data_IF_380448220712
#
_entry.id   IF_380448220712
#
_cell.length_a   1.000
_cell.length_b   1.000
_cell.length_c   1.000
_cell.angle_alpha   90.00
_cell.angle_beta   90.00
_cell.angle_gamma   90.00
#
_symmetry.space_group_name_H-M   'P 1'
#
loop_
_entity.id
_entity.type
_entity.pdbx_description
1 polymer ?
#
# COMPACT_ATOMS: atom_id res chain seq x y z
N UNK A 1 18.66 0.56 35.34
CA UNK A 1 18.05 0.97 33.58
C UNK A 1 17.20 2.42 33.95
N UNK A 2 17.66 3.65 33.45
CA UNK A 2 16.74 4.73 34.02
C UNK A 2 15.74 4.60 33.11
N UNK A 3 14.52 4.55 33.89
CA UNK A 3 13.03 4.87 32.85
C UNK A 3 12.10 5.89 32.74
N UNK A 4 12.75 7.02 33.72
CA UNK A 4 12.25 8.19 33.45
C UNK A 4 11.99 9.07 31.92
N UNK A 5 10.90 9.32 31.92
CA UNK A 5 10.24 9.76 30.58
C UNK A 5 10.33 11.20 30.96
N UNK A 6 11.08 12.06 30.21
CA UNK A 6 10.66 13.53 29.83
C UNK A 6 10.25 14.03 28.98
N UNK A 7 8.78 15.02 28.89
CA UNK A 7 8.74 15.67 27.84
C UNK A 7 9.55 16.97 27.04
N UNK A 8 9.71 16.41 25.71
CA UNK A 8 10.21 17.75 25.16
C UNK A 8 9.85 19.16 24.58
N UNK A 9 8.61 18.85 25.11
CA UNK A 9 7.92 19.71 24.20
C UNK A 9 6.22 19.86 24.95
N UNK A 10 5.36 20.67 24.01
CA UNK A 10 3.69 20.87 24.54
C UNK A 10 2.85 21.21 23.18
N UNK A 11 1.50 21.06 23.21
CA UNK A 11 0.89 20.94 22.65
C UNK A 11 0.13 22.47 22.80
N UNK A 12 -0.03 23.50 21.68
CA UNK A 12 -0.95 24.61 21.78
C UNK A 12 -1.69 24.22 20.71
N UNK A 13 -2.91 24.08 20.91
CA UNK A 13 -4.06 23.75 20.10
C UNK A 13 -5.10 24.89 20.64
N UNK A 14 -5.96 24.78 19.74
CA UNK A 14 -7.13 25.05 19.68
C UNK A 14 -8.75 24.37 20.58
N UNK A 15 -8.18 23.17 20.78
CA UNK A 15 -9.04 22.73 21.72
C UNK A 15 -8.29 22.44 23.02
N UNK A 16 -9.31 23.15 24.05
CA UNK A 16 -9.25 23.62 25.27
C UNK A 16 -10.17 22.67 25.93
N UNK A 17 -11.21 21.99 25.65
CA UNK A 17 -12.11 20.79 26.23
C UNK A 17 -12.01 20.19 25.57
N UNK A 18 -11.58 18.71 26.41
CA UNK A 18 -11.39 17.09 26.29
C UNK A 18 -12.82 16.84 25.42
N UNK A 19 -14.02 17.74 25.81
CA UNK A 19 -15.31 16.92 24.69
C UNK A 19 -15.53 17.40 23.87
N UNK A 20 -14.37 18.57 23.29
CA UNK A 20 -14.05 18.80 22.08
C UNK A 20 -13.47 18.42 20.99
N UNK A 21 -12.16 17.46 22.15
CA UNK A 21 -11.52 16.89 21.16
C UNK A 21 -11.83 15.82 20.18
N UNK A 22 -11.67 15.89 18.90
CA UNK A 22 -12.16 14.56 17.88
C UNK A 22 -11.54 12.92 18.69
N UNK A 23 -12.11 12.15 18.43
CA UNK A 23 -11.65 11.02 18.73
C UNK A 23 -10.75 10.63 17.98
N UNK A 24 -10.11 10.90 16.56
CA UNK A 24 -8.97 10.65 15.51
C UNK A 24 -9.05 12.19 14.84
N UNK A 25 -7.60 12.12 14.16
CA UNK A 25 -7.44 12.85 13.41
C UNK A 25 -7.93 13.20 11.94
N UNK A 26 -8.66 12.26 11.28
CA UNK A 26 -9.23 12.29 10.28
C UNK A 26 -11.06 12.59 10.21
N UNK A 27 -11.26 13.28 12.23
CA UNK A 27 -12.43 13.68 12.51
C UNK A 27 -12.97 15.13 12.67
N UNK A 28 -11.75 15.84 11.53
CA UNK A 28 -12.06 17.40 11.44
C UNK A 28 -11.21 17.39 12.67
N UNK A 29 -9.79 17.14 13.17
CA UNK A 29 -9.08 17.82 14.10
C UNK A 29 -8.19 18.96 13.24
N UNK A 30 -8.08 20.00 14.23
CA UNK A 30 -7.69 21.35 13.28
C UNK A 30 -6.41 21.20 13.63
N UNK A 31 -5.63 22.17 12.36
CA UNK A 31 -4.39 22.42 12.70
C UNK A 31 -3.33 22.98 14.44
N UNK A 32 -2.74 22.40 14.83
CA UNK A 32 -2.36 22.70 16.20
C UNK A 32 -0.52 23.26 15.81
N UNK A 33 0.25 23.82 16.80
CA UNK A 33 1.49 24.26 17.00
C UNK A 33 2.22 23.27 18.58
N UNK A 34 2.93 22.52 17.47
CA UNK A 34 4.07 21.74 18.94
C UNK A 34 5.18 22.72 19.21
N UNK A 35 5.52 23.20 20.35
CA UNK A 35 6.15 23.60 21.10
C UNK A 35 7.46 22.82 21.57
N UNK A 36 8.81 22.49 20.89
CA UNK A 36 10.10 22.15 21.41
C UNK A 36 10.60 23.29 22.21
N UNK A 37 10.97 22.77 23.35
CA UNK A 37 11.74 23.72 24.17
C UNK A 37 13.33 23.64 24.07
N UNK A 38 13.72 24.81 24.37
CA UNK A 38 15.21 24.70 23.77
C UNK A 38 16.06 23.48 23.77
N UNK A 39 16.33 23.11 24.76
CA UNK A 39 16.92 21.77 25.00
C UNK A 39 17.39 20.50 24.02
N UNK A 40 16.18 20.75 23.63
CA UNK A 40 15.39 19.68 22.46
C UNK A 40 16.08 20.49 20.82
N UNK A 41 15.81 21.51 20.64
CA UNK A 41 16.08 21.81 19.49
C UNK A 41 16.74 21.46 18.41
N UNK A 42 18.07 20.63 18.70
CA UNK A 42 19.07 20.59 18.24
C UNK A 42 18.60 19.37 17.31
N UNK A 43 17.77 18.84 18.35
CA UNK A 43 16.95 16.98 17.46
C UNK A 43 15.96 17.42 16.79
N UNK A 44 16.00 18.58 16.17
CA UNK A 44 14.82 18.62 14.90
C UNK A 44 15.42 18.99 13.71
N UNK A 45 17.12 18.92 14.00
CA UNK A 45 17.78 18.56 12.29
C UNK A 45 17.45 17.91 11.22
N UNK A 46 17.42 18.22 10.44
CA UNK A 46 16.80 17.66 9.27
C UNK A 46 15.11 17.60 9.11
N UNK A 47 14.32 18.05 10.20
CA UNK A 47 13.03 18.52 9.93
C UNK A 47 12.85 19.43 8.98
N UNK A 48 11.78 18.68 7.88
CA UNK A 48 11.39 19.77 7.11
C UNK A 48 9.71 19.76 6.94
N UNK A 49 9.31 21.22 6.18
CA UNK A 49 7.98 21.17 6.37
C UNK A 49 7.56 19.97 4.97
N UNK A 50 6.45 19.35 5.02
CA UNK A 50 6.06 18.15 3.94
C UNK A 50 5.86 16.81 4.50
N UNK A 51 6.81 16.50 5.75
CA UNK A 51 7.24 15.58 6.53
C UNK A 51 5.83 14.78 7.21
N UNK A 52 5.81 13.73 7.10
CA UNK A 52 4.57 12.91 7.50
C UNK A 52 5.47 12.48 9.29
N UNK A 53 4.93 12.72 10.40
CA UNK A 53 5.32 12.81 11.85
C UNK A 53 4.90 11.77 12.78
N UNK A 54 5.12 11.13 13.27
CA UNK A 54 3.96 10.26 14.33
C UNK A 54 4.81 10.82 15.66
N UNK A 55 3.59 12.52 15.95
CA UNK A 55 4.08 12.44 17.26
C UNK A 55 3.84 11.30 18.33
N UNK A 56 4.54 11.21 19.51
CA UNK A 56 3.98 11.02 21.00
C UNK A 56 3.75 11.74 21.61
N UNK A 57 2.73 11.61 22.47
CA UNK A 57 1.88 12.66 24.14
C UNK A 57 1.86 11.97 25.13
N UNK A 58 1.96 12.39 25.98
CA UNK A 58 1.45 12.19 27.40
C UNK A 58 0.41 12.82 27.67
N UNK A 59 -1.02 11.65 27.75
CA UNK A 59 -2.35 12.19 27.72
C UNK A 59 -2.45 12.59 29.28
N UNK A 60 -1.58 13.33 29.64
CA UNK A 60 -1.88 13.75 31.36
C UNK A 60 -3.17 13.81 32.26
N UNK A 61 -4.49 13.78 31.67
CA UNK A 61 -5.81 14.31 32.21
C UNK A 61 -6.23 12.88 32.01
N UNK A 62 -5.63 11.81 31.81
CA UNK A 62 -5.97 10.43 31.22
C UNK A 62 -6.08 9.08 32.67
N UNK A 63 -7.32 8.77 33.04
CA UNK A 63 -7.34 7.99 34.32
C UNK A 63 -6.27 6.75 33.69
N UNK A 64 -5.26 6.37 34.93
CA UNK A 64 -4.40 4.96 34.45
C UNK A 64 -4.86 4.00 35.23
N UNK A 65 -6.00 3.81 35.99
CA UNK A 65 -6.87 2.51 36.44
C UNK A 65 -6.90 1.97 35.25
N UNK A 66 -7.52 2.16 34.37
CA UNK A 66 -8.65 1.95 33.32
C UNK A 66 -8.07 0.71 32.46
N UNK A 67 -8.48 -0.12 32.83
CA UNK A 67 -7.68 -1.77 31.98
C UNK A 67 -9.06 -2.21 30.47
N UNK A 68 -9.91 -1.35 30.54
CA UNK A 68 -11.46 -1.76 30.17
C UNK A 68 -12.19 -0.90 29.69
N UNK A 69 -12.42 -0.54 28.25
CA UNK A 69 -13.41 0.65 27.78
C UNK A 69 -14.58 0.36 27.36
N UNK A 70 -15.58 0.34 26.44
CA UNK A 70 -16.79 0.65 25.47
C UNK A 70 -15.81 1.18 24.27
N UNK A 71 -15.73 0.69 23.38
CA UNK A 71 -14.90 1.62 22.37
C UNK A 71 -15.62 2.60 22.08
N UNK A 72 -14.72 3.61 21.57
CA UNK A 72 -15.56 5.05 21.45
C UNK A 72 -16.67 5.98 22.74
N UNK A 73 -16.15 5.03 23.52
CA UNK A 73 -17.83 5.49 25.01
C UNK A 73 -19.10 4.71 24.32
N UNK A 74 -19.29 4.01 23.16
CA UNK A 74 -20.55 3.17 22.88
C UNK A 74 -21.38 1.94 23.65
N UNK A 75 -22.00 2.45 24.67
CA UNK A 75 -21.82 0.85 25.52
C UNK A 75 -22.86 -0.05 24.90
N UNK A 76 -23.05 0.08 23.79
CA UNK A 76 -23.81 -0.79 22.97
C UNK A 76 -22.75 -1.40 22.67
N UNK A 77 -21.04 -1.05 22.65
CA UNK A 77 -19.98 -2.27 22.28
C UNK A 77 -19.81 -3.17 23.20
N UNK A 78 -19.69 -4.40 23.11
CA UNK A 78 -18.95 -4.65 23.75
C UNK A 78 -17.58 -4.34 24.57
N UNK A 79 -17.20 -4.38 25.69
CA UNK A 79 -16.09 -3.79 26.37
C UNK A 79 -15.15 -4.45 25.73
N UNK A 80 -13.72 -3.76 25.88
CA UNK A 80 -12.47 -4.16 25.30
C UNK A 80 -11.35 -4.05 26.14
N UNK A 81 -10.43 -4.78 25.93
CA UNK A 81 -9.11 -4.32 26.75
C UNK A 81 -8.25 -3.07 26.28
N UNK A 82 -8.06 -2.42 26.91
CA UNK A 82 -7.78 -1.20 26.70
C UNK A 82 -6.14 -1.08 25.22
N UNK A 83 -5.24 -1.65 26.06
CA UNK A 83 -4.04 -2.59 24.72
C UNK A 83 -4.59 -2.46 23.33
N UNK A 84 -5.58 -3.13 22.78
CA UNK A 84 -6.57 -2.83 21.66
C UNK A 84 -7.66 -1.94 21.54
N UNK A 85 -7.06 -0.88 21.63
CA UNK A 85 -8.00 0.17 21.78
C UNK A 85 -6.73 1.65 21.51
N UNK A 86 -7.58 2.96 21.21
CA UNK A 86 -6.72 4.03 21.02
C UNK A 86 -7.62 5.00 22.56
N UNK A 87 -7.68 4.34 23.66
CA UNK A 87 -8.44 4.74 24.50
C UNK A 87 -7.36 5.71 25.03
N UNK A 88 -7.30 6.96 25.97
CA UNK A 88 -6.60 8.00 26.39
C UNK A 88 -6.45 7.16 27.62
N UNK A 89 -7.43 6.50 28.72
CA UNK A 89 -7.67 6.22 29.59
C UNK A 89 -7.04 4.59 29.57
N UNK A 90 -5.58 4.51 30.48
CA UNK A 90 -5.00 3.42 30.50
C UNK A 90 -3.74 3.66 31.11
N UNK A 91 -3.13 2.55 31.76
CA UNK A 91 -1.68 2.46 32.34
C UNK A 91 -0.90 4.02 32.33
N UNK A 92 -0.41 3.58 30.61
CA UNK A 92 0.64 4.70 30.24
C UNK A 92 0.43 5.18 29.30
N UNK A 93 -0.65 6.51 29.51
CA UNK A 93 -1.38 7.13 28.84
C UNK A 93 -0.47 7.65 27.76
N UNK A 94 -0.23 7.05 26.39
CA UNK A 94 0.88 7.70 25.75
C UNK A 94 -0.57 7.65 24.51
N UNK A 95 -0.23 9.07 23.72
CA UNK A 95 -1.00 9.00 23.11
C UNK A 95 -0.25 9.46 21.27
N UNK A 96 -0.90 8.45 20.46
CA UNK A 96 -0.23 8.65 18.70
C UNK A 96 -0.98 9.18 18.16
N UNK A 97 -0.23 10.16 17.17
CA UNK A 97 -0.42 10.83 16.38
C UNK A 97 -0.06 10.84 15.23
N UNK A 98 -0.64 10.83 14.08
CA UNK A 98 0.07 10.77 12.51
C UNK A 98 -0.63 12.51 12.21
N UNK A 99 0.34 13.16 11.90
CA UNK A 99 0.68 14.55 11.36
C UNK A 99 1.39 14.73 10.73
N UNK A 100 0.88 15.90 9.95
CA UNK A 100 1.98 16.38 8.74
C UNK A 100 2.64 17.93 9.07
N UNK A 101 3.92 17.80 9.12
CA UNK A 101 4.52 19.46 8.93
C UNK A 101 4.38 20.09 8.38
N UNK A 102 3.50 21.56 8.67
CA UNK A 102 3.71 22.51 7.47
C UNK A 102 4.33 23.39 7.78
N UNK A 103 5.09 23.49 8.77
CA UNK A 103 6.34 24.92 8.74
C UNK A 103 6.58 24.52 10.24
N UNK A 104 8.04 24.88 10.27
CA UNK A 104 8.60 25.37 11.40
C UNK A 104 8.81 26.97 11.87
N UNK A 105 8.90 27.36 13.17
CA UNK A 105 8.86 28.71 13.38
C UNK A 105 9.88 29.03 14.55
N UNK A 106 10.20 29.97 14.96
CA UNK A 106 10.37 30.53 16.19
C UNK A 106 9.90 30.09 17.04
N UNK A 107 10.08 29.51 18.67
CA UNK A 107 9.32 29.52 19.80
C UNK A 107 9.95 30.34 20.82
N UNK A 108 8.97 30.36 22.05
CA UNK A 108 9.70 30.86 23.25
C UNK A 108 10.68 30.26 24.14
N UNK A 109 11.35 31.35 24.49
CA UNK A 109 12.98 30.81 24.86
C UNK A 109 13.92 29.97 24.23
N UNK A 110 13.72 30.45 23.61
CA UNK A 110 14.82 29.92 22.41
C UNK A 110 14.43 28.00 21.68
N UNK A 111 13.42 28.30 22.14
CA UNK A 111 12.56 27.04 21.63
C UNK A 111 12.04 27.39 20.15
N UNK A 112 11.73 26.14 19.41
CA UNK A 112 11.21 26.00 17.89
C UNK A 112 9.89 25.50 18.34
N UNK A 113 8.77 26.08 17.51
CA UNK A 113 7.64 25.45 16.94
C UNK A 113 7.12 24.61 15.87
N UNK A 114 6.57 23.99 15.82
CA UNK A 114 6.49 22.93 14.58
C UNK A 114 4.40 23.03 14.36
N UNK A 115 4.67 23.69 13.38
CA UNK A 115 2.55 24.11 12.65
C UNK A 115 2.63 22.35 12.33
N UNK A 116 1.18 21.56 12.14
CA UNK A 116 0.84 20.16 12.21
C UNK A 116 -0.35 20.27 11.73
N UNK A 117 -0.83 19.12 11.30
CA UNK A 117 -2.15 19.08 11.15
C UNK A 117 -2.33 17.53 10.33
N UNK A 118 -3.54 16.46 10.58
CA UNK A 118 -4.56 17.38 11.48
C UNK A 118 -3.88 16.67 13.15
N UNK A 119 -4.50 17.40 14.21
CA UNK A 119 -4.14 17.13 15.64
C UNK A 119 -5.16 17.50 16.54
N UNK A 120 -5.79 16.14 17.06
CA UNK A 120 -6.76 15.94 17.98
C UNK A 120 -6.39 15.83 19.41
N UNK A 121 -5.01 16.44 19.99
CA UNK A 121 -4.56 16.63 21.01
C UNK A 121 -5.37 17.93 21.99
N UNK A 122 -5.54 17.94 22.84
CA UNK A 122 -5.66 19.44 24.10
C UNK A 122 -4.93 19.80 24.18
N UNK A 123 -5.06 21.48 24.25
CA UNK A 123 -4.15 22.25 24.37
C UNK A 123 -3.11 21.73 26.23
N UNK A 124 -1.93 22.26 26.15
CA UNK A 124 -1.23 21.64 27.04
C UNK A 124 -1.08 20.58 27.01
N UNK A 125 -1.02 19.60 25.82
CA UNK A 125 -0.81 18.02 26.15
C UNK A 125 0.62 18.01 26.21
N UNK A 126 1.78 17.65 26.86
CA UNK A 126 3.15 17.06 27.07
C UNK A 126 3.46 16.02 25.32
N UNK A 127 4.55 17.01 24.79
CA UNK A 127 4.97 15.76 24.07
C UNK A 127 6.29 15.22 24.47
N UNK A 128 6.44 13.88 24.12
CA UNK A 128 7.16 13.08 24.80
C UNK A 128 8.28 12.60 23.71
N UNK A 129 7.84 12.49 22.49
CA UNK A 129 8.85 12.12 21.09
C UNK A 129 8.03 12.20 20.01
N UNK A 130 9.10 12.44 19.34
CA UNK A 130 8.70 12.94 17.57
C UNK A 130 9.33 11.91 17.11
N UNK A 131 8.55 10.85 16.01
CA UNK A 131 9.19 10.11 15.00
C UNK A 131 8.32 10.47 13.55
N UNK A 132 9.51 10.57 12.93
CA UNK A 132 9.42 10.60 11.42
C UNK A 132 9.23 8.86 10.99
N UNK A 133 7.84 8.68 10.20
CA UNK A 133 7.12 8.06 9.43
C UNK A 133 8.43 6.73 8.88
N UNK A 134 8.55 5.58 9.28
CA UNK A 134 9.35 4.89 9.14
C UNK A 134 9.94 4.74 7.34
N UNK A 135 8.81 4.91 6.50
CA UNK A 135 8.74 5.20 5.04
C UNK A 135 9.22 6.00 4.66
N UNK A 136 9.99 7.16 5.10
CA UNK A 136 10.16 8.61 4.81
C UNK A 136 11.57 9.34 5.64
N UNK A 137 12.34 8.08 6.06
CA UNK A 137 13.81 8.23 6.10
C UNK A 137 14.79 8.40 4.95
N UNK A 138 14.90 9.52 4.56
CA UNK A 138 15.96 9.66 3.51
C UNK A 138 17.31 8.93 3.98
N UNK A 139 18.32 7.84 3.62
CA UNK A 139 19.06 6.98 4.36
C UNK A 139 20.16 8.24 4.06
N UNK A 140 20.80 8.14 5.62
CA UNK A 140 22.16 8.84 6.07
C UNK A 140 23.17 8.14 5.14
N UNK A 141 23.75 8.80 3.60
CA UNK A 141 24.58 8.81 2.96
C UNK A 141 25.69 8.11 3.68
N UNK A 142 26.37 8.28 5.13
CA UNK A 142 26.83 7.91 5.96
C UNK A 142 26.88 6.86 6.93
N UNK A 143 25.59 6.15 7.01
CA UNK A 143 25.05 5.25 7.56
C UNK A 143 24.93 3.77 7.57
N UNK A 144 25.93 3.36 7.27
CA UNK A 144 25.76 2.11 6.42
C UNK A 144 24.77 0.67 7.27
N UNK A 145 23.82 1.21 7.65
CA UNK A 145 22.50 0.19 8.46
C UNK A 145 21.28 0.17 7.84
N UNK A 146 21.80 -1.16 6.71
CA UNK A 146 20.65 -2.20 6.32
C UNK A 146 19.89 -2.58 7.58
N UNK A 147 18.95 -2.62 7.82
CA UNK A 147 18.42 -3.90 8.20
C UNK A 147 16.46 -3.92 8.25
N UNK A 148 16.14 -4.89 7.90
CA UNK A 148 15.00 -5.79 8.08
C UNK A 148 13.63 -5.05 8.79
N UNK A 149 12.80 -5.14 8.31
CA UNK A 149 11.31 -5.80 8.86
C UNK A 149 10.33 -5.19 9.80
N UNK A 150 9.64 -5.36 9.10
CA UNK A 150 7.66 -5.72 10.36
C UNK A 150 7.10 -4.38 10.39
N UNK A 151 5.70 -4.63 9.90
CA UNK A 151 4.82 -3.95 10.54
C UNK A 151 3.58 -2.87 9.54
N UNK A 152 2.62 -3.54 8.91
CA UNK A 152 0.44 -3.54 9.51
C UNK A 152 0.38 -2.15 9.81
N UNK A 153 -0.88 -2.08 9.11
CA UNK A 153 -2.11 -2.13 9.42
C UNK A 153 -3.28 -1.18 8.49
N UNK A 154 -4.21 -1.64 8.40
CA UNK A 154 -5.56 -1.89 8.08
C UNK A 154 -5.88 0.14 8.07
N UNK A 155 -6.85 0.28 7.33
CA UNK A 155 -8.13 1.22 7.60
C UNK A 155 -8.62 0.90 5.99
N UNK A 156 -9.94 0.77 5.93
CA UNK A 156 -10.80 0.98 6.95
C UNK A 156 -11.22 2.55 6.25
N UNK A 157 -11.92 2.36 5.30
CA UNK A 157 -13.05 3.17 4.45
C UNK A 157 -14.31 2.44 3.75
N UNK A 158 -15.36 3.17 4.34
CA UNK A 158 -16.22 3.47 3.56
C UNK A 158 -16.69 3.86 2.23
N UNK A 159 -16.97 3.55 1.17
CA UNK A 159 -17.19 3.99 0.15
C UNK A 159 -18.82 4.64 -0.01
N UNK A 160 -18.99 5.93 0.24
CA UNK A 160 -20.39 6.45 0.09
C UNK A 160 -20.53 6.76 -1.87
N UNK A 161 -21.73 5.87 -2.50
CA UNK A 161 -21.43 5.68 -3.77
C UNK A 161 -22.40 7.48 -3.86
N UNK A 162 -21.77 8.73 -4.63
CA UNK A 162 -22.58 9.81 -5.15
C UNK A 162 -23.14 8.98 -6.13
N UNK A 163 -24.50 9.24 -6.99
CA UNK A 163 -25.19 9.59 -8.05
C UNK A 163 -24.98 9.85 -8.95
N UNK A 164 -24.67 9.72 -10.16
CA UNK A 164 -24.05 10.25 -11.18
C UNK A 164 -25.40 10.66 -12.16
N UNK A 165 -25.69 11.89 -12.67
CA UNK A 165 -27.04 12.37 -13.46
C UNK A 165 -26.64 12.25 -14.77
N UNK A 166 -26.94 11.48 -15.19
CA UNK A 166 -26.74 11.88 -17.17
C UNK A 166 -27.29 13.28 -17.41
N UNK A 167 -26.45 13.61 -18.53
CA UNK A 167 -26.54 14.34 -19.35
C UNK A 167 -25.78 14.12 -20.69
N UNK A 168 -26.48 14.11 -21.54
CA UNK A 168 -26.21 13.43 -22.93
C UNK A 168 -25.22 14.87 -23.85
N UNK A 169 -24.39 14.59 -24.60
CA UNK A 169 -23.76 14.95 -25.54
C UNK A 169 -23.05 14.48 -26.38
N UNK A 170 -22.82 14.15 -27.88
CA UNK A 170 -22.35 13.73 -29.03
C UNK A 170 -21.19 14.36 -29.59
N UNK A 171 -19.98 13.12 -29.88
CA UNK A 171 -19.28 13.82 -31.09
C UNK A 171 -18.11 14.76 -30.31
N UNK A 172 -16.50 14.32 -30.56
CA UNK A 172 -15.80 14.80 -30.28
C UNK A 172 -14.40 14.03 -30.24
N UNK A 173 -13.27 13.58 -30.95
CA UNK A 173 -12.34 13.37 -30.69
C UNK A 173 -11.54 13.80 -29.47
N UNK A 174 -11.14 12.81 -28.43
CA UNK A 174 -10.62 13.22 -27.74
C UNK A 174 -8.98 12.96 -27.56
N UNK A 175 -8.28 13.98 -28.03
CA UNK A 175 -6.61 14.08 -27.54
C UNK A 175 -6.57 14.58 -26.50
N UNK A 176 -5.56 13.53 -26.19
CA UNK A 176 -4.56 13.78 -24.93
C UNK A 176 -4.01 15.28 -24.24
N UNK A 177 -4.86 16.01 -24.00
CA UNK A 177 -4.05 17.39 -23.42
C UNK A 177 -3.36 16.81 -22.74
N UNK A 178 -2.11 16.72 -22.66
CA UNK A 178 -1.13 16.67 -21.16
C UNK A 178 -1.58 18.26 -20.61
N UNK A 179 -2.36 18.36 -19.54
CA UNK A 179 -2.35 19.52 -18.80
C UNK A 179 -0.78 19.84 -18.57
N UNK A 180 -0.20 21.00 -19.02
CA UNK A 180 1.02 21.06 -18.51
C UNK A 180 0.65 22.31 -17.71
N UNK A 181 0.48 21.88 -16.73
CA UNK A 181 0.29 22.36 -15.37
C UNK A 181 -0.17 21.87 -14.14
N UNK A 182 0.20 20.27 -13.98
CA UNK A 182 -0.15 19.87 -12.82
C UNK A 182 1.00 20.24 -11.80
N UNK A 183 0.87 20.03 -10.58
CA UNK A 183 2.19 19.75 -9.74
C UNK A 183 3.20 19.09 -9.96
N UNK A 184 4.50 19.16 -9.73
CA UNK A 184 5.42 18.46 -9.99
C UNK A 184 4.56 17.06 -9.04
N UNK A 185 4.65 15.82 -9.71
CA UNK A 185 4.22 14.47 -9.12
C UNK A 185 5.25 14.09 -8.26
N UNK A 186 4.76 13.56 -7.04
CA UNK A 186 6.37 13.06 -6.23
C UNK A 186 7.66 11.56 -6.49
N UNK A 187 6.37 11.50 -7.60
CA UNK A 187 6.73 10.06 -8.58
C UNK A 187 7.89 10.38 -9.38
N UNK A 188 7.70 12.00 -9.79
CA UNK A 188 8.63 12.11 -11.23
C UNK A 188 7.91 12.81 -12.23
N UNK A 189 8.46 13.44 -13.27
CA UNK A 189 7.76 14.00 -14.42
C UNK A 189 6.84 13.41 -15.03
N UNK A 190 5.42 13.42 -15.50
CA UNK A 190 4.90 12.85 -16.37
C UNK A 190 4.00 11.88 -15.28
N UNK A 191 4.92 10.89 -14.46
CA UNK A 191 3.76 10.07 -13.73
C UNK A 191 2.85 11.03 -12.73
N UNK A 192 1.50 10.42 -13.03
CA UNK A 192 0.33 10.09 -12.14
C UNK A 192 0.30 10.12 -10.83
N UNK A 193 0.28 10.75 -10.03
CA UNK A 193 0.20 10.66 -8.40
C UNK A 193 -1.06 9.25 -8.18
N UNK A 194 -2.14 9.54 -8.59
CA UNK A 194 -3.31 8.52 -8.16
C UNK A 194 -2.92 6.99 -8.59
N UNK A 195 -2.61 7.22 -9.53
CA UNK A 195 -1.90 5.67 -10.23
C UNK A 195 -0.95 5.29 -9.68
N UNK A 196 0.17 6.09 -9.24
CA UNK A 196 1.11 5.39 -8.93
C UNK A 196 1.05 5.02 -7.67
N UNK A 197 0.09 5.87 -6.74
CA UNK A 197 -0.07 5.24 -5.37
C UNK A 197 -0.89 4.35 -5.22
N UNK A 198 -1.53 3.96 -6.00
CA UNK A 198 -2.70 3.00 -6.20
C UNK A 198 -1.96 1.66 -6.79
N UNK A 199 -0.80 1.78 -7.83
CA UNK A 199 -0.19 0.97 -7.93
C UNK A 199 1.11 0.02 -6.80
N UNK A 200 1.55 1.19 -6.45
CA UNK A 200 2.45 0.92 -4.55
C UNK A 200 1.39 0.57 -3.86
N UNK A 201 0.17 0.64 -3.47
CA UNK A 201 -0.62 -0.01 -2.35
C UNK A 201 -0.89 -1.65 -2.89
N UNK A 202 -1.12 -1.90 -4.36
CA UNK A 202 -1.14 -2.86 -4.62
C UNK A 202 -0.09 -4.01 -4.86
N UNK A 203 0.79 -3.53 -5.29
CA UNK A 203 2.74 -4.24 -4.86
C UNK A 203 2.97 -4.55 -3.90
N UNK A 204 2.71 -3.35 -2.70
CA UNK A 204 2.96 -3.41 -1.29
C UNK A 204 2.13 -4.82 -0.88
N UNK A 205 0.71 -4.49 -1.38
CA UNK A 205 -0.46 -5.28 -0.48
C UNK A 205 0.02 -7.22 -1.17
N UNK A 206 0.60 -7.29 -2.31
CA UNK A 206 1.11 -8.46 -2.81
C UNK A 206 2.19 -9.28 -1.83
N UNK A 207 3.44 -8.10 -2.03
CA UNK A 207 4.51 -8.58 -0.94
C UNK A 207 4.21 -8.94 0.34
N UNK A 208 3.49 -7.79 1.06
CA UNK A 208 2.79 -8.62 2.35
C UNK A 208 2.23 -9.61 2.32
N UNK A 209 1.64 -10.34 1.01
CA UNK A 209 1.12 -11.57 1.53
C UNK A 209 2.09 -13.22 1.09
N UNK A 210 3.55 -12.35 0.63
CA UNK A 210 4.29 -12.96 -0.19
C UNK A 210 4.41 -14.22 -1.68
N UNK A 211 3.21 -12.95 -2.16
CA UNK A 211 3.07 -13.06 -3.84
C UNK A 211 4.03 -12.39 -4.36
N UNK A 212 5.00 -11.78 -4.08
CA UNK A 212 6.20 -11.23 -4.43
C UNK A 212 7.30 -11.47 -3.73
N UNK A 213 8.55 -11.43 -4.00
CA UNK A 213 9.85 -12.01 -3.17
C UNK A 213 11.15 -11.14 -4.20
N UNK A 214 11.92 -9.66 -3.46
CA UNK A 214 12.71 -9.32 -3.72
C UNK A 214 12.58 -8.37 -4.89
N UNK A 215 12.86 -8.66 -5.55
CA UNK A 215 12.99 -7.96 -6.81
C UNK A 215 11.87 -8.15 -8.04
N UNK A 216 11.21 -9.39 -8.42
CA UNK A 216 10.62 -10.45 -8.35
C UNK A 216 8.83 -10.04 -9.05
N UNK A 217 8.57 -10.38 -9.96
CA UNK A 217 7.38 -9.62 -10.32
C UNK A 217 7.33 -8.81 -10.83
N UNK A 218 6.17 -8.04 -11.38
CA UNK A 218 5.77 -6.75 -12.10
C UNK A 218 3.90 -6.41 -12.10
N UNK A 219 3.42 -5.27 -12.16
CA UNK A 219 2.52 -4.88 -12.13
C UNK A 219 2.41 -3.46 -12.71
N UNK A 220 0.93 -3.35 -13.61
CA UNK A 220 0.78 -2.32 -14.33
C UNK A 220 -1.06 -1.84 -14.37
N UNK A 221 -1.38 -0.63 -14.36
CA UNK A 221 -2.70 0.08 -14.53
C UNK A 221 -2.46 0.62 -15.89
N UNK A 222 -3.88 0.24 -16.87
CA UNK A 222 -4.31 0.78 -17.95
C UNK A 222 -4.53 2.25 -17.48
N UNK A 223 -4.64 2.87 -18.39
CA UNK A 223 -4.64 4.94 -18.86
C UNK A 223 -4.80 5.26 -19.95
N UNK A 224 -5.99 4.89 -20.96
CA UNK A 224 -6.77 5.21 -21.83
C UNK A 224 -5.33 4.46 -22.59
N UNK A 225 -4.70 4.91 -23.75
CA UNK A 225 -3.92 4.30 -24.63
C UNK A 225 -2.13 4.02 -23.94
N UNK A 226 -2.42 4.40 -22.88
CA UNK A 226 -1.01 3.97 -22.40
C UNK A 226 -1.30 2.96 -20.42
N UNK A 227 -0.06 2.81 -20.42
CA UNK A 227 -0.32 2.23 -18.92
C UNK A 227 1.01 2.45 -18.00
N UNK A 228 0.76 2.87 -16.80
CA UNK A 228 1.42 2.74 -15.85
C UNK A 228 2.21 1.31 -15.38
N UNK A 229 3.33 0.94 -15.52
CA UNK A 229 4.04 -0.19 -15.28
C UNK A 229 5.53 0.09 -14.36
N UNK A 230 5.40 -0.98 -13.24
CA UNK A 230 6.65 -1.04 -12.77
C UNK A 230 7.96 -1.46 -13.20
N UNK A 231 9.11 -0.29 -13.05
CA UNK A 231 10.42 -0.63 -13.71
C UNK A 231 10.86 -2.22 -13.25
N UNK A 232 11.90 -2.51 -14.10
CA UNK A 232 12.96 -3.04 -14.14
C UNK A 232 13.93 -2.77 -12.83
N UNK A 233 13.99 -4.15 -11.92
CA UNK A 233 14.77 -3.84 -10.58
C UNK A 233 14.10 -3.45 -9.66
N UNK A 234 12.67 -2.75 -9.37
CA UNK A 234 11.57 -2.16 -8.84
C UNK A 234 11.16 -3.25 -7.62
N UNK A 235 11.62 -3.02 -6.32
CA UNK A 235 10.95 -3.35 -5.43
C UNK A 235 9.58 -3.79 -5.16
N UNK A 236 8.92 -4.38 -5.47
CA UNK A 236 7.16 -4.27 -5.11
C UNK A 236 6.82 -4.23 -3.74
N UNK A 237 7.85 -4.57 -2.57
CA UNK A 237 7.02 -4.02 -1.16
C UNK A 237 7.46 -2.83 -1.07
N UNK A 238 8.30 -1.77 -1.95
CA UNK A 238 8.65 -0.77 -1.28
C UNK A 238 8.83 0.65 -2.47
N UNK A 239 8.19 0.02 -3.78
CA UNK A 239 8.05 1.18 -4.65
C UNK A 239 8.21 2.73 -4.46
N UNK A 240 8.97 3.19 -4.65
CA UNK A 240 8.94 4.77 -4.69
C UNK A 240 9.32 5.81 -5.98
N UNK A 241 9.87 6.72 -5.60
CA UNK A 241 10.35 7.75 -7.37
C UNK A 241 11.30 6.97 -7.76
N UNK A 242 10.72 6.82 -9.44
CA UNK A 242 11.65 6.47 -10.52
C UNK A 242 11.25 4.96 -10.72
N UNK A 243 10.41 4.32 -9.87
CA UNK A 243 10.17 2.60 -9.77
C UNK A 243 8.98 2.71 -10.90
N UNK A 244 8.28 3.62 -11.67
CA UNK A 244 7.61 3.44 -12.35
C UNK A 244 7.84 3.96 -13.83
N UNK A 245 7.26 3.42 -14.72
CA UNK A 245 7.13 3.76 -16.29
C UNK A 245 5.90 4.50 -16.76
N UNK A 246 5.59 5.47 -17.75
CA UNK A 246 4.44 5.23 -18.27
C UNK A 246 4.57 4.66 -19.90
N UNK A 247 4.04 3.69 -20.50
CA UNK A 247 4.41 3.39 -21.42
C UNK A 247 3.07 3.25 -22.30
N UNK A 248 3.13 3.57 -23.76
CA UNK A 248 2.08 3.73 -24.49
C UNK A 248 1.87 2.08 -24.92
N UNK A 249 0.09 1.99 -25.03
CA UNK A 249 -0.31 -0.07 -25.09
C UNK A 249 0.23 -0.02 -26.33
N UNK A 250 -0.05 0.58 -27.59
CA UNK A 250 -0.13 0.41 -28.70
C UNK A 250 1.47 -0.02 -29.40
N UNK A 251 2.49 0.65 -29.10
CA UNK A 251 3.82 1.11 -30.00
C UNK A 251 4.85 0.68 -28.93
N UNK A 252 4.59 0.69 -27.28
CA UNK A 252 5.22 0.27 -26.77
C UNK A 252 6.80 1.38 -26.26
N UNK A 253 6.05 2.73 -26.57
CA UNK A 253 6.94 3.49 -26.24
C UNK A 253 7.06 4.20 -25.22
N UNK A 254 7.62 4.18 -24.14
CA UNK A 254 8.34 5.06 -23.21
C UNK A 254 7.84 6.38 -23.19
N UNK A 255 6.96 6.67 -22.39
CA UNK A 255 5.98 8.22 -22.25
C UNK A 255 6.84 9.36 -21.05
N UNK A 256 7.71 8.45 -20.20
CA UNK A 256 7.79 8.80 -18.99
C UNK A 256 8.50 8.30 -18.09
N UNK A 257 9.02 8.44 -16.96
CA UNK A 257 9.24 7.37 -16.12
C UNK A 257 10.61 6.92 -16.46
N UNK A 258 11.12 5.35 -15.27
CA UNK A 258 11.88 4.90 -15.81
C UNK A 258 12.00 3.63 -16.61
N UNK A 259 12.87 2.95 -17.11
CA UNK A 259 12.89 1.45 -17.79
C UNK A 259 12.02 0.73 -17.21
N UNK A 260 11.08 0.53 -17.98
CA UNK A 260 9.93 -0.92 -17.76
C UNK A 260 10.21 -2.01 -17.36
N UNK A 261 9.58 -2.36 -16.93
CA UNK A 261 10.35 -4.07 -16.67
C UNK A 261 10.57 -4.63 -17.80
N UNK A 262 11.67 -5.85 -17.74
CA UNK A 262 11.90 -6.41 -18.26
C UNK A 262 10.30 -7.32 -19.42
N UNK A 263 9.74 -7.63 -18.65
CA UNK A 263 8.48 -8.41 -18.69
C UNK A 263 6.80 -7.31 -19.35
N UNK A 264 7.42 -6.23 -19.65
CA UNK A 264 6.52 -5.18 -20.19
C UNK A 264 5.69 -5.67 -21.43
N UNK A 265 6.24 -6.46 -22.50
CA UNK A 265 5.88 -6.81 -23.78
C UNK A 265 4.36 -7.79 -23.07
N UNK A 266 4.56 -8.48 -22.33
CA UNK A 266 3.47 -9.27 -21.89
C UNK A 266 2.33 -8.39 -21.33
N UNK A 267 2.61 -7.64 -20.56
CA UNK A 267 1.10 -6.60 -19.96
C UNK A 267 0.78 -5.74 -21.21
N UNK A 268 1.74 -5.39 -22.34
CA UNK A 268 1.55 -4.73 -23.52
C UNK A 268 0.21 -5.50 -23.85
N UNK A 269 0.60 -6.77 -24.48
CA UNK A 269 0.05 -7.95 -25.43
C UNK A 269 -1.17 -8.29 -24.88
N UNK A 270 -1.39 -8.68 -23.53
CA UNK A 270 -2.70 -8.77 -22.58
C UNK A 270 -3.71 -7.64 -22.93
N UNK A 271 -2.93 -6.41 -22.47
CA UNK A 271 -3.98 -4.87 -23.14
C UNK A 271 -4.11 -4.96 -24.54
N UNK A 272 -3.35 -5.25 -25.17
CA UNK A 272 -4.10 -5.30 -26.73
C UNK A 272 -4.92 -6.02 -27.01
N UNK A 273 -5.07 -7.41 -26.32
CA UNK A 273 -5.73 -8.75 -26.42
C UNK A 273 -7.11 -8.63 -26.03
N UNK A 274 -6.54 -7.65 -24.30
CA UNK A 274 -8.14 -7.42 -23.55
C UNK A 274 -8.59 -6.18 -23.26
N UNK A 275 -8.76 -5.13 -24.10
CA UNK A 275 -9.41 -4.25 -24.10
C UNK A 275 -10.64 -3.75 -22.87
N UNK A 276 -10.94 -5.05 -21.88
CA UNK A 276 -11.63 -4.73 -20.61
C UNK A 276 -10.80 -4.99 -19.72
N UNK A 277 -9.64 -5.29 -19.73
CA UNK A 277 -8.50 -4.78 -18.79
C UNK A 277 -7.72 -3.93 -18.55
N UNK A 278 -7.59 -3.56 -17.40
CA UNK A 278 -8.01 -2.16 -16.54
C UNK A 278 -6.20 -2.75 -15.77
N UNK A 279 -5.73 -3.51 -14.99
CA UNK A 279 -5.11 -4.00 -14.35
C UNK A 279 -4.01 -5.87 -15.24
N UNK A 280 -3.15 -5.44 -14.59
CA UNK A 280 -1.98 -6.96 -14.96
C UNK A 280 -1.31 -7.25 -13.94
N UNK A 281 -1.11 -7.83 -12.91
CA UNK A 281 -0.44 -8.45 -12.33
C UNK A 281 0.00 -9.52 -11.98
N UNK A 282 1.54 -9.42 -12.00
CA UNK A 282 2.37 -10.86 -12.86
C UNK A 282 2.96 -11.21 -11.25
N UNK A 283 2.98 -11.99 -10.70
CA UNK A 283 3.08 -12.58 -9.37
C UNK A 283 4.11 -13.90 -9.56
N UNK A 284 4.88 -14.50 -8.39
CA UNK A 284 5.44 -15.73 -7.74
C UNK A 284 4.87 -16.21 -6.76
N UNK A 285 3.72 -16.94 -6.98
CA UNK A 285 2.96 -17.32 -5.60
C UNK A 285 3.87 -18.99 -5.10
N UNK A 286 4.24 -19.05 -4.36
CA UNK A 286 5.26 -20.05 -4.09
C UNK A 286 4.49 -20.97 -3.54
N UNK A 287 3.25 -21.45 -3.36
CA UNK A 287 2.56 -22.69 -3.48
C UNK A 287 2.45 -23.38 -4.70
N UNK A 288 1.82 -21.95 -5.39
CA UNK A 288 1.25 -22.41 -6.64
C UNK A 288 2.35 -23.05 -7.52
N UNK A 289 3.12 -22.44 -7.54
CA UNK A 289 4.99 -22.77 -7.84
C UNK A 289 5.23 -24.41 -7.54
N UNK A 290 5.20 -24.57 -6.27
CA UNK A 290 5.33 -25.82 -5.97
C UNK A 290 4.20 -26.60 -6.26
N UNK A 291 3.37 -26.40 -6.23
CA UNK A 291 2.32 -27.48 -7.25
C UNK A 291 2.50 -27.46 -8.67
N UNK A 292 2.66 -26.49 -9.51
CA UNK A 292 2.99 -27.01 -10.39
C UNK A 292 3.82 -27.58 -11.20
N UNK A 293 5.22 -27.57 -9.73
CA UNK A 293 6.22 -28.57 -10.04
C UNK A 293 6.32 -30.44 -9.61
N UNK A 294 4.99 -30.45 -9.17
CA UNK A 294 4.23 -31.71 -8.43
C UNK A 294 3.33 -32.59 -9.65
N UNK A 295 2.70 -31.90 -10.18
CA UNK A 295 1.24 -32.28 -10.88
C UNK A 295 1.40 -31.69 -12.32
N UNK A 296 1.15 -32.37 -13.52
CA UNK A 296 0.43 -31.67 -14.93
C UNK A 296 -0.18 -30.61 -14.62
N UNK A 297 0.14 -29.51 -15.40
CA UNK A 297 -1.20 -27.85 -16.09
C UNK A 297 -2.60 -28.70 -16.03
N UNK A 298 -2.89 -29.79 -16.71
CA UNK A 298 -4.27 -30.48 -16.63
C UNK A 298 -4.60 -30.29 -15.04
N UNK A 299 -3.66 -31.07 -13.54
CA UNK A 299 -4.43 -31.31 -12.68
C UNK A 299 -4.04 -30.39 -11.61
N UNK A 300 -3.66 -29.07 -12.11
CA UNK A 300 -3.71 -27.71 -10.97
C UNK A 300 -5.01 -27.53 -10.44
N UNK A 301 -4.72 -27.35 -9.24
CA UNK A 301 -6.47 -26.97 -8.99
C UNK A 301 -7.39 -27.52 -9.09
N UNK A 302 -7.22 -28.93 -9.01
CA UNK A 302 -8.54 -29.54 -9.61
C UNK A 302 -9.02 -30.60 -8.02
N UNK A 303 -9.56 -29.98 -6.97
CA UNK A 303 -9.98 -30.17 -6.14
C UNK A 303 -11.81 -30.43 -6.08
N UNK A 304 -12.21 -31.35 -5.18
CA UNK A 304 -13.94 -31.61 -5.05
C UNK A 304 -14.21 -30.82 -4.34
N UNK A 305 -14.03 -29.44 -4.33
CA UNK A 305 -14.57 -28.47 -3.60
C UNK A 305 -15.12 -27.11 -4.93
N UNK A 306 -16.31 -26.52 -4.36
CA UNK A 306 -17.11 -25.63 -5.74
C UNK A 306 -16.17 -24.43 -6.08
N UNK A 307 -15.53 -23.81 -4.73
CA UNK A 307 -14.53 -22.83 -5.32
C UNK A 307 -13.67 -23.28 -6.14
N UNK A 308 -13.02 -24.54 -6.26
CA UNK A 308 -11.62 -24.58 -6.86
C UNK A 308 -12.62 -25.07 -8.65
N UNK A 309 -13.70 -25.39 -8.92
CA UNK A 309 -14.42 -25.81 -10.24
C UNK A 309 -14.27 -23.88 -10.40
N UNK A 310 -14.69 -23.13 -10.11
CA UNK A 310 -15.38 -21.66 -10.20
C UNK A 310 -14.04 -21.17 -10.78
N UNK A 311 -12.80 -21.05 -9.16
CA UNK A 311 -11.80 -20.10 -9.59
C UNK A 311 -10.32 -21.12 -11.03
N UNK A 312 -10.38 -22.59 -10.84
CA UNK A 312 -10.01 -22.88 -11.63
C UNK A 312 -10.37 -22.59 -13.76
N UNK A 313 -11.72 -22.35 -13.38
CA UNK A 313 -12.90 -22.00 -14.53
C UNK A 313 -11.98 -20.78 -15.16
N UNK A 314 -10.99 -19.72 -14.41
CA UNK A 314 -10.59 -18.86 -14.61
C UNK A 314 -9.09 -18.59 -14.91
N UNK A 315 -9.08 -19.81 -14.96
CA UNK A 315 -7.32 -20.08 -15.21
C UNK A 315 -6.92 -20.64 -16.79
N UNK A 316 -5.95 -19.81 -17.22
CA UNK A 316 -5.39 -20.29 -18.34
C UNK A 316 -3.72 -20.85 -18.12
N UNK A 317 -3.25 -21.39 -19.72
CA UNK A 317 -1.86 -22.03 -19.47
C UNK A 317 -1.21 -21.44 -20.65
N UNK A 318 -0.43 -21.13 -19.97
CA UNK A 318 0.88 -20.96 -21.19
C UNK A 318 2.23 -21.70 -21.08
N UNK A 319 2.87 -22.08 -22.14
CA UNK A 319 4.04 -23.04 -22.58
C UNK A 319 5.08 -22.21 -22.04
N UNK A 320 6.49 -23.13 -21.26
CA UNK A 320 7.61 -22.21 -20.65
C UNK A 320 8.14 -22.06 -21.84
N UNK A 321 8.63 -20.44 -21.79
CA UNK A 321 9.21 -19.53 -23.00
C UNK A 321 10.48 -18.26 -21.52
N UNK A 322 11.11 -18.21 -22.13
CA UNK A 322 11.96 -17.09 -21.29
C UNK A 322 11.59 -16.01 -21.13
N UNK A 323 11.70 -15.59 -19.54
CA UNK A 323 11.55 -13.89 -19.47
C UNK A 323 11.49 -13.02 -20.43
N UNK A 324 10.86 -12.28 -20.66
CA UNK A 324 10.86 -10.83 -21.39
C UNK A 324 11.49 -11.34 -22.76
N UNK A 325 10.72 -12.18 -23.40
CA UNK A 325 10.90 -12.57 -25.01
C UNK A 325 9.10 -12.47 -25.12
N UNK A 326 9.27 -12.19 -26.61
CA UNK A 326 8.02 -11.92 -27.03
C UNK A 326 7.10 -13.24 -26.96
N UNK A 327 7.48 -14.67 -27.29
CA UNK A 327 6.97 -15.63 -27.49
C UNK A 327 6.36 -16.04 -25.87
N UNK A 328 6.56 -15.41 -24.91
CA UNK A 328 6.14 -15.75 -23.66
C UNK A 328 4.88 -14.32 -23.48
N UNK A 329 5.07 -13.26 -24.17
CA UNK A 329 4.32 -12.19 -24.16
C UNK A 329 2.88 -12.77 -25.06
N UNK A 330 3.11 -13.41 -25.88
CA UNK A 330 2.23 -13.96 -27.13
C UNK A 330 1.61 -15.22 -26.52
N UNK A 331 2.37 -16.17 -26.13
CA UNK A 331 1.47 -16.92 -25.37
C UNK A 331 0.34 -16.76 -24.15
N UNK A 332 1.38 -15.89 -23.73
CA UNK A 332 0.44 -15.49 -22.27
C UNK A 332 -0.87 -14.46 -22.72
N UNK A 333 -0.67 -13.57 -23.49
CA UNK A 333 -2.01 -12.85 -24.41
C UNK A 333 -3.08 -13.84 -24.61
N UNK A 334 -2.37 -15.19 -25.37
CA UNK A 334 -3.41 -15.98 -26.12
C UNK A 334 -4.39 -16.69 -24.81
N UNK A 335 -3.39 -16.49 -23.91
CA UNK A 335 -4.23 -17.64 -22.64
C UNK A 335 -5.20 -16.09 -22.30
N UNK A 336 -5.03 -15.21 -22.28
CA UNK A 336 -5.59 -13.94 -21.70
C UNK A 336 -6.43 -14.05 -22.31
N UNK A 337 -7.22 -14.32 -22.99
CA UNK A 337 -8.06 -13.75 -24.48
C UNK A 337 -9.87 -14.39 -23.36
N UNK A 338 -9.12 -15.02 -22.89
CA UNK A 338 -10.84 -15.91 -22.54
C UNK A 338 -10.45 -16.35 -20.79
N UNK A 339 -8.99 -16.17 -19.94
CA UNK A 339 -9.44 -16.34 -18.61
C UNK A 339 -8.41 -15.41 -18.15
N UNK A 340 -8.98 -15.40 -16.93
CA UNK A 340 -8.39 -14.19 -15.94
C UNK A 340 -7.08 -14.52 -15.47
N UNK A 341 -6.25 -15.24 -15.18
CA UNK A 341 -5.59 -16.00 -15.20
C UNK A 341 -5.23 -16.55 -15.93
N UNK A 342 -3.24 -16.79 -15.40
CA UNK A 342 -2.56 -17.04 -17.07
C UNK A 342 -1.49 -17.80 -16.37
N UNK A 343 -1.15 -19.17 -15.82
CA UNK A 343 -0.10 -20.07 -15.64
C UNK A 343 0.85 -19.84 -16.55
N UNK A 344 1.65 -19.49 -16.18
CA UNK A 344 3.34 -20.08 -16.99
C UNK A 344 4.42 -20.84 -16.38
N UNK A 345 4.18 -21.60 -17.51
CA UNK A 345 4.87 -23.13 -16.99
C UNK A 345 6.31 -22.84 -16.38
N UNK A 346 7.11 -22.99 -15.50
CA UNK A 346 7.94 -23.04 -14.67
C UNK A 346 8.53 -21.61 -14.76
N UNK A 347 7.55 -20.48 -14.36
CA UNK A 347 8.21 -19.16 -14.33
C UNK A 347 7.01 -18.56 -13.17
N UNK A 348 5.49 -18.44 -13.36
CA UNK A 348 4.26 -17.74 -12.15
C UNK A 348 3.00 -17.80 -12.94
N UNK A 349 2.81 -16.34 -12.26
CA UNK A 349 1.04 -16.25 -12.59
C UNK A 349 1.12 -15.01 -13.24
N UNK A 350 0.06 -15.01 -13.87
CA UNK A 350 -0.26 -13.64 -14.45
C UNK A 350 -1.99 -13.54 -14.59
N UNK A 351 -2.14 -12.56 -13.55
CA UNK A 351 -3.83 -12.37 -13.57
C UNK A 351 -4.07 -10.76 -14.00
N UNK A 352 -5.37 -10.42 -15.04
CA UNK A 352 -5.31 -9.52 -16.08
C UNK A 352 -7.03 -9.33 -15.41
N UNK A 353 -7.57 -8.48 -15.05
CA UNK A 353 -8.44 -7.61 -14.58
C UNK A 353 -9.68 -6.51 -14.80
N UNK A 354 -10.46 -5.87 -14.35
CA UNK A 354 -11.17 -5.03 -14.42
C UNK A 354 -10.58 -3.73 -13.31
N UNK A 355 -10.03 -4.32 -12.43
CA UNK A 355 -8.85 -3.36 -11.44
C UNK A 355 -7.38 -4.37 -10.86
N UNK A 356 -6.69 -3.61 -10.50
CA UNK A 356 -5.63 -4.28 -9.75
C UNK A 356 -5.83 -4.91 -8.68
N UNK A 357 -6.94 -4.32 -7.69
CA UNK A 357 -7.63 -5.17 -6.28
C UNK A 357 -8.14 -6.71 -6.88
N UNK A 358 -9.06 -6.59 -8.28
CA UNK A 358 -9.20 -8.12 -8.24
C UNK A 358 -8.43 -8.43 -9.13
N UNK A 359 -7.41 -8.08 -9.96
CA UNK A 359 -6.53 -9.37 -10.47
C UNK A 359 -5.52 -9.60 -9.26
N UNK A 360 -5.49 -8.81 -8.58
CA UNK A 360 -4.21 -9.33 -7.33
C UNK A 360 -5.27 -10.15 -6.15
N UNK A 361 -6.59 -10.32 -6.05
CA UNK A 361 -7.41 -10.82 -5.27
C UNK A 361 -7.48 -12.10 -5.94
N UNK A 362 -7.50 -12.84 -7.14
CA UNK A 362 -7.63 -14.24 -8.00
C UNK A 362 -6.16 -14.56 -7.65
N UNK A 363 -4.55 -13.95 -7.72
CA UNK A 363 -3.61 -14.29 -7.77
C UNK A 363 -3.89 -15.01 -5.86
N UNK A 364 -4.35 -14.28 -4.89
CA UNK A 364 -4.40 -14.92 -3.43
C UNK A 364 -5.49 -15.89 -3.24
N UNK A 365 -6.55 -16.17 -3.97
CA UNK A 365 -7.31 -17.32 -4.16
C UNK A 365 -6.50 -18.23 -4.93
N UNK A 366 -5.49 -18.68 -5.99
CA UNK A 366 -5.41 -19.51 -6.99
C UNK A 366 -3.73 -20.19 -5.81
N UNK A 367 -3.13 -19.03 -5.03
CA UNK A 367 -2.28 -19.31 -4.50
C UNK A 367 -2.82 -19.93 -2.98
N UNK A 368 -4.10 -19.56 -2.66
CA UNK A 368 -4.99 -20.29 -1.65
C UNK A 368 -5.47 -21.54 -1.81
N UNK A 369 -5.77 -21.64 -2.72
CA UNK A 369 -5.89 -23.43 -3.37
C UNK A 369 -4.89 -24.18 -3.48
N UNK A 370 -3.72 -23.60 -4.25
CA UNK A 370 -2.65 -24.17 -4.01
C UNK A 370 -2.16 -24.65 -2.84
N UNK A 371 -2.46 -24.35 -2.33
CA UNK A 371 -2.30 -24.58 -0.48
C UNK A 371 -2.79 -25.66 0.17
N UNK A 372 -3.89 -25.43 -0.14
CA UNK A 372 -4.88 -26.66 0.01
C UNK A 372 -4.88 -27.81 -1.05
N UNK A 373 -4.27 -28.20 -1.99
CA UNK A 373 -3.99 -28.71 -3.11
C UNK A 373 -3.10 -29.82 -2.50
N UNK A 374 -1.92 -29.54 -1.98
CA UNK A 374 -0.36 -29.53 -1.64
C UNK A 374 -0.70 -30.31 -0.46
N UNK A 375 -1.71 -29.56 0.70
CA UNK A 375 -2.15 -30.11 1.89
C UNK A 375 -2.34 -31.53 1.73
N UNK A 376 -3.85 -31.95 0.82
CA UNK A 376 -4.61 -33.08 -0.21
C UNK A 376 -3.24 -34.04 -0.52
N UNK A 377 -2.23 -33.76 -1.17
CA UNK A 377 -1.40 -34.45 -1.98
C UNK A 377 -0.36 -35.02 -0.89
N UNK A 378 -0.06 -34.12 0.66
CA UNK A 378 0.86 -34.58 1.38
C UNK A 378 0.24 -35.63 2.07
N UNK A 379 -1.33 -35.53 2.64
CA UNK A 379 -1.70 -36.48 3.27
C UNK A 379 -2.01 -37.83 2.51
N UNK A 380 -2.29 -38.10 1.33
CA UNK A 380 -2.13 -38.92 1.12
C UNK A 380 -0.82 -39.72 0.73
N UNK A 381 0.18 -39.14 0.55
CA UNK A 381 1.80 -39.72 0.36
C UNK A 381 1.87 -40.96 1.70
N UNK A 382 1.23 -39.72 3.37
CA UNK A 382 1.68 -40.63 4.39
C UNK A 382 0.71 -41.74 4.78
N UNK A 383 -0.60 -41.86 3.97
CA UNK A 383 -1.44 -42.72 3.82
C UNK A 383 -1.17 -44.08 3.18
N UNK A 384 -0.04 -44.20 2.25
CA UNK A 384 0.68 -45.03 1.37
C UNK A 384 1.46 -45.43 1.83
N UNK A 385 2.80 -45.15 3.04
CA UNK A 385 3.77 -45.14 3.39
C UNK A 385 3.06 -45.93 4.74
#
# INVERSE_FOLDING_TARGET
>A
MDTTLRPIGVIVSPLTDLSQCPKQGDEGAPEAWVEIAAPYVPGLDTLTPGLSLTLLTWLHRADRHVLSVHPRGDTRRPRRGVFNTRSPARPNPVGLHEVRLLELAPGTDGGVRLRVAPLEALDGTPVIDIKTSYRQRQPDPASGDGLDGVGADRSGNTFRMAEASADSNANGNASVHVVSGSAPSPWGEGIPEGYADELRRICLRGWQRGLYSGFNGNASLRMGTACLLTCSGAAKGDLGPGDLALVDIASGAVLAGGKPSSEGAMHLAIYRARPDAMAVVHTHPPRLLALGALVPPDDMLRLPIYESELLRGQLGFAPAHAPGTQELADAVAAAAVTRDAVWMERHGLCCAGPSAARALALAEELEHLARVQLAVLSAHAKVRD
#
